data_IF_746737208539
#
_entry.id   IF_746737208539
#
_cell.length_a   1.000
_cell.length_b   1.000
_cell.length_c   1.000
_cell.angle_alpha   90.00
_cell.angle_beta   90.00
_cell.angle_gamma   90.00
#
_symmetry.space_group_name_H-M   'P 1'
#
loop_
_entity.id
_entity.type
_entity.pdbx_description
1 polymer ?
#
# COMPACT_ATOMS: atom_id res chain seq x y z
N UNK A 1 6.72 -4.14 13.34
CA UNK A 1 6.90 -5.22 13.44
C UNK A 1 7.73 -6.50 12.49
N UNK A 2 8.46 -6.67 12.80
CA UNK A 2 9.62 -7.48 11.90
C UNK A 2 9.51 -8.97 11.93
N UNK A 3 8.40 -9.10 10.64
CA UNK A 3 7.97 -10.70 9.99
C UNK A 3 9.59 -11.06 9.52
N UNK A 4 9.73 -12.26 9.88
CA UNK A 4 10.89 -13.18 9.66
C UNK A 4 10.31 -13.60 8.13
N UNK A 5 11.61 -13.59 7.12
CA UNK A 5 11.29 -14.37 5.68
C UNK A 5 10.42 -15.61 5.80
N UNK A 6 11.29 -16.72 7.29
CA UNK A 6 10.36 -17.86 7.51
C UNK A 6 9.28 -17.77 7.80
N UNK A 7 8.54 -17.24 8.66
CA UNK A 7 7.09 -16.78 9.27
C UNK A 7 6.23 -16.20 7.69
N UNK A 8 6.68 -15.37 7.11
CA UNK A 8 6.02 -15.01 5.58
C UNK A 8 5.68 -16.03 4.90
N UNK A 9 6.76 -17.09 4.62
CA UNK A 9 6.87 -18.47 4.21
C UNK A 9 5.63 -19.54 4.00
N UNK A 10 5.44 -19.26 5.80
CA UNK A 10 4.57 -20.13 6.40
C UNK A 10 3.27 -19.48 6.43
N UNK A 11 3.06 -18.11 6.28
CA UNK A 11 1.94 -17.62 6.54
C UNK A 11 1.40 -18.05 4.77
N UNK A 12 1.95 -17.80 3.87
CA UNK A 12 1.70 -17.97 2.43
C UNK A 12 1.15 -18.92 1.87
N UNK A 13 1.74 -20.34 2.88
CA UNK A 13 0.97 -21.52 2.73
C UNK A 13 -0.56 -22.03 2.54
N UNK A 14 -0.98 -21.25 3.20
CA UNK A 14 -2.84 -21.14 3.88
C UNK A 14 -3.19 -19.92 2.65
N UNK A 15 -3.20 -20.87 0.95
CA UNK A 15 -3.54 -19.75 0.50
C UNK A 15 -5.14 -19.13 0.83
N UNK A 16 -6.02 -20.14 1.39
CA UNK A 16 -7.29 -19.65 1.85
C UNK A 16 -7.29 -18.29 2.64
N UNK A 17 -6.66 -18.00 3.25
CA UNK A 17 -6.32 -16.50 3.76
C UNK A 17 -5.93 -15.89 3.46
N UNK A 18 -5.24 -15.44 1.62
CA UNK A 18 -4.65 -14.71 1.29
C UNK A 18 -5.36 -13.95 0.53
N UNK A 19 -5.80 -12.79 0.45
CA UNK A 19 -6.64 -12.08 -0.70
C UNK A 19 -5.82 -10.71 -0.94
N UNK A 20 -5.83 -11.53 -2.29
CA UNK A 20 -5.65 -9.99 -3.18
C UNK A 20 -6.39 -9.21 -3.66
N UNK A 21 -6.07 -7.47 -3.27
CA UNK A 21 -7.11 -6.96 -3.91
C UNK A 21 -6.32 -6.04 -5.32
N UNK A 22 -7.18 -5.44 -5.49
CA UNK A 22 -6.66 -4.26 -6.25
C UNK A 22 -7.70 -2.76 -6.44
N UNK A 23 -6.78 -1.81 -5.78
CA UNK A 23 -7.93 -0.97 -6.04
C UNK A 23 -7.74 -0.03 -7.60
N UNK A 24 -9.15 0.09 -7.98
CA UNK A 24 -9.15 0.54 -9.14
C UNK A 24 -9.94 2.52 -9.00
N UNK A 25 -9.54 3.49 -9.31
CA UNK A 25 -10.68 4.54 -9.46
C UNK A 25 -9.96 5.44 -10.67
N UNK A 26 -10.45 6.98 -10.86
CA UNK A 26 -10.25 7.41 -11.97
C UNK A 26 -9.11 8.12 -10.99
N UNK A 27 -8.53 9.08 -11.90
CA UNK A 27 -7.56 10.49 -11.74
C UNK A 27 -8.13 11.28 -10.83
N UNK A 28 -7.90 11.88 -9.17
CA UNK A 28 -8.25 12.61 -8.59
C UNK A 28 -9.67 12.26 -7.44
N UNK A 29 -9.73 10.68 -7.54
CA UNK A 29 -10.78 10.43 -6.52
C UNK A 29 -9.89 9.74 -5.67
N UNK A 30 -9.19 10.22 -4.62
CA UNK A 30 -8.72 10.10 -3.35
C UNK A 30 -8.09 8.40 -3.64
N UNK A 31 -7.59 7.95 -4.48
CA UNK A 31 -7.27 6.57 -4.39
C UNK A 31 -6.13 6.50 -3.97
N UNK A 32 -4.74 7.30 -3.94
CA UNK A 32 -3.86 7.03 -3.03
C UNK A 32 -3.94 7.35 -1.35
N UNK A 33 -4.99 8.44 -1.37
CA UNK A 33 -5.07 8.70 0.02
C UNK A 33 -5.81 7.37 0.86
N UNK A 34 -6.31 6.66 -0.15
CA UNK A 34 -7.34 5.69 0.62
C UNK A 34 -6.53 4.65 0.79
N UNK A 35 -5.40 4.44 -0.29
CA UNK A 35 -3.97 3.39 0.09
C UNK A 35 -3.04 3.84 1.18
N UNK A 36 -2.98 4.69 1.34
CA UNK A 36 -2.16 5.45 2.53
C UNK A 36 -3.26 5.08 4.01
N UNK A 37 -3.87 5.50 4.27
CA UNK A 37 -4.81 4.89 5.56
C UNK A 37 -4.93 3.78 5.90
N UNK A 38 -4.89 3.00 4.08
CA UNK A 38 -5.15 1.76 4.48
C UNK A 38 -3.57 0.77 5.20
N UNK A 39 -2.71 1.49 4.42
CA UNK A 39 -1.12 1.65 5.16
C UNK A 39 -0.90 1.65 6.55
N UNK A 40 -1.47 2.74 6.86
CA UNK A 40 -1.22 3.09 7.93
C UNK A 40 -1.81 2.92 9.08
N UNK A 41 -3.00 2.22 9.04
CA UNK A 41 -3.60 1.07 9.73
C UNK A 41 -3.03 -0.06 10.36
N UNK A 42 -2.23 -0.45 9.26
CA UNK A 42 -1.41 -1.49 9.47
C UNK A 42 0.05 -1.34 10.46
N UNK A 43 0.06 0.04 10.86
CA UNK A 43 1.14 0.16 11.55
C UNK A 43 2.63 0.53 10.79
N UNK A 44 2.27 0.31 9.31
CA UNK A 44 3.29 0.34 8.82
C UNK A 44 4.03 1.94 8.01
N UNK A 45 2.96 3.05 8.54
CA UNK A 45 3.29 4.34 8.27
C UNK A 45 3.09 4.84 9.32
N UNK A 46 3.54 6.16 9.85
CA UNK A 46 3.13 7.10 11.31
C UNK A 46 1.61 7.67 10.58
N UNK A 47 0.57 7.33 11.42
CA UNK A 47 -0.24 8.40 10.78
C UNK A 47 -0.50 9.74 10.18
N UNK A 48 0.37 10.71 10.87
CA UNK A 48 0.87 11.76 10.08
C UNK A 48 1.26 12.14 9.21
N UNK A 49 1.70 10.77 8.69
CA UNK A 49 2.20 10.78 7.30
C UNK A 49 1.41 10.52 6.04
N UNK A 50 0.14 9.66 6.73
CA UNK A 50 -0.92 9.35 5.54
C UNK A 50 -1.30 10.34 4.91
N UNK A 51 -1.20 10.34 3.57
CA UNK A 51 -2.04 11.10 2.29
C UNK A 51 -1.47 12.29 1.92
N UNK A 52 -0.16 12.64 2.86
CA UNK A 52 0.76 13.69 2.02
C UNK A 52 2.30 12.73 1.57
N UNK A 53 2.50 11.84 2.26
CA UNK A 53 3.38 10.70 1.73
C UNK A 53 3.51 9.68 0.18
N UNK A 54 2.34 10.08 0.10
CA UNK A 54 2.10 8.85 -1.02
C UNK A 54 2.57 7.91 -1.38
N UNK A 55 2.56 6.82 -0.55
CA UNK A 55 3.68 5.76 -0.37
C UNK A 55 3.54 5.12 -1.64
N UNK A 56 2.75 4.88 -2.17
CA UNK A 56 2.98 3.80 -3.57
C UNK A 56 3.09 4.61 -4.92
N UNK A 57 3.19 5.88 -4.67
CA UNK A 57 3.78 6.94 -5.86
C UNK A 57 5.37 6.87 -6.02
N UNK A 58 5.94 5.93 -5.97
CA UNK A 58 7.52 5.83 -5.21
C UNK A 58 8.45 6.86 -7.05
N UNK A 59 7.61 7.06 -8.12
CA UNK A 59 8.16 7.83 -8.77
C UNK A 59 8.59 8.78 -8.73
N UNK A 60 9.33 10.03 -9.15
CA UNK A 60 8.81 11.28 -8.53
C UNK A 60 7.90 12.20 -9.63
N UNK A 61 8.14 11.50 -10.66
CA UNK A 61 7.00 12.24 -11.61
C UNK A 61 5.63 12.23 -11.00
N UNK A 62 5.09 10.73 -10.33
CA UNK A 62 4.33 10.23 -10.11
C UNK A 62 3.90 11.50 -8.42
N UNK A 63 4.61 12.07 -8.01
CA UNK A 63 4.58 12.67 -6.67
C UNK A 63 4.58 14.17 -7.05
N UNK A 64 5.05 14.34 -8.21
CA UNK A 64 5.08 15.80 -8.66
C UNK A 64 3.64 16.11 -9.34
N UNK A 65 3.10 15.49 -9.84
CA UNK A 65 1.81 15.43 -10.79
C UNK A 65 0.76 15.54 -9.95
N UNK A 66 0.70 14.70 -8.76
CA UNK A 66 -0.13 13.53 -7.75
C UNK A 66 -1.18 12.93 -8.58
N UNK A 67 -0.53 11.91 -9.38
CA UNK A 67 -1.24 10.99 -10.08
C UNK A 67 -0.57 9.61 -9.87
N UNK A 68 -1.39 8.53 -9.89
CA UNK A 68 -0.70 6.80 -9.71
C UNK A 68 -0.40 6.71 -11.49
N UNK A 69 0.63 6.51 -11.91
CA UNK A 69 1.14 6.06 -13.27
C UNK A 69 1.05 4.72 -13.19
N UNK A 70 2.16 4.56 -11.92
CA UNK A 70 2.37 2.92 -12.00
C UNK A 70 1.83 1.98 -11.09
N UNK A 71 1.50 0.51 -11.32
CA UNK A 71 1.15 -0.46 -10.38
C UNK A 71 2.32 -0.97 -9.04
N UNK A 72 1.99 -0.12 -8.26
CA UNK A 72 2.78 -0.45 -6.88
C UNK A 72 1.98 -1.70 -6.01
N UNK A 73 2.44 -2.90 -5.23
CA UNK A 73 1.59 -3.62 -4.68
C UNK A 73 2.90 -3.61 -3.25
N UNK A 74 2.08 -3.62 -2.05
CA UNK A 74 2.45 -3.87 -0.91
C UNK A 74 1.62 -4.95 -0.44
N UNK A 75 2.13 -5.89 0.71
CA UNK A 75 1.89 -6.82 1.47
C UNK A 75 1.53 -6.49 3.23
N UNK A 76 0.17 -6.28 3.23
CA UNK A 76 -0.42 -5.83 4.58
C UNK A 76 -0.43 -7.24 5.66
N UNK A 77 0.21 -7.32 6.87
CA UNK A 77 -0.13 -8.42 7.38
C UNK A 77 -0.78 -8.48 8.66
#
# INVERSE_FOLDING_TARGET
MNASPQLLAKLQQRQDRIRNMCILAHVDHGKTTLSDHLIGSNALIHPKLMGELRYLDSREDEQQRGITMKSSSISLL
#
